data_IF_335127326029
#
_entry.id   IF_335127326029
#
_cell.length_a   1.000
_cell.length_b   1.000
_cell.length_c   1.000
_cell.angle_alpha   90.00
_cell.angle_beta   90.00
_cell.angle_gamma   90.00
#
_symmetry.space_group_name_H-M   'P 1'
#
loop_
_entity.id
_entity.type
_entity.pdbx_description
1 polymer ?
#
# COMPACT_ATOMS: atom_id res chain seq x y z
N UNK A 1 16.05 18.81 2.27
CA UNK A 1 15.09 17.67 3.01
C UNK A 1 15.84 17.58 3.64
N UNK A 2 15.55 17.62 5.10
CA UNK A 2 16.72 17.31 6.31
C UNK A 2 16.99 15.87 6.09
N UNK A 3 17.96 15.43 6.25
CA UNK A 3 18.37 13.82 5.94
C UNK A 3 18.06 13.11 7.08
N UNK A 4 16.65 12.10 6.80
CA UNK A 4 16.10 11.53 7.88
C UNK A 4 16.87 10.06 8.17
N UNK A 5 18.32 10.27 7.14
CA UNK A 5 19.40 8.78 7.81
C UNK A 5 20.05 9.35 9.20
N UNK A 6 19.70 10.38 9.26
CA UNK A 6 20.56 11.01 10.78
C UNK A 6 20.08 10.18 11.82
N UNK A 7 18.77 9.74 11.78
CA UNK A 7 18.30 8.96 12.82
C UNK A 7 18.76 7.55 12.88
N UNK A 8 19.05 7.03 11.62
CA UNK A 8 19.30 5.84 11.58
C UNK A 8 20.41 5.58 12.40
N UNK A 9 21.71 6.72 12.31
CA UNK A 9 22.76 6.31 12.46
C UNK A 9 23.16 7.37 14.15
N UNK A 10 22.41 6.06 15.38
CA UNK A 10 24.06 6.37 16.66
C UNK A 10 24.99 5.62 16.30
N UNK A 11 26.12 6.81 16.36
CA UNK A 11 27.28 5.72 16.45
C UNK A 11 27.71 4.65 17.81
N UNK A 12 27.68 3.67 17.33
CA UNK A 12 28.13 2.95 18.23
C UNK A 12 27.35 1.38 18.33
N UNK A 13 25.76 1.28 17.94
CA UNK A 13 25.06 0.54 18.10
C UNK A 13 24.98 -0.71 16.78
N UNK A 14 25.27 -1.89 16.92
CA UNK A 14 26.00 -2.88 15.75
C UNK A 14 24.67 -3.30 15.34
N UNK A 15 24.67 -3.62 14.05
CA UNK A 15 24.18 -3.67 12.81
C UNK A 15 22.40 -4.42 13.97
N UNK A 16 21.34 -4.20 14.05
CA UNK A 16 20.32 -5.03 13.99
C UNK A 16 20.11 -5.86 13.18
N UNK A 17 20.38 -7.22 13.34
CA UNK A 17 19.75 -7.85 12.54
C UNK A 17 18.27 -8.55 12.64
N UNK A 18 17.68 -8.06 11.57
CA UNK A 18 16.25 -8.53 11.43
C UNK A 18 16.27 -10.11 11.30
N UNK A 19 15.85 -10.97 12.09
CA UNK A 19 15.62 -12.62 11.98
C UNK A 19 14.80 -12.82 10.67
N UNK A 20 15.56 -14.06 10.25
CA UNK A 20 14.94 -14.33 8.93
C UNK A 20 14.02 -15.20 9.54
N UNK A 21 13.07 -14.82 10.58
CA UNK A 21 11.98 -16.00 10.49
C UNK A 21 11.18 -15.64 10.16
N UNK A 22 11.23 -16.08 9.29
CA UNK A 22 9.62 -15.99 8.84
C UNK A 22 8.87 -14.81 8.88
N UNK A 23 9.45 -13.31 9.24
CA UNK A 23 8.06 -12.59 8.82
C UNK A 23 7.16 -12.74 7.81
N UNK A 24 7.68 -13.27 6.58
CA UNK A 24 7.23 -13.73 5.88
C UNK A 24 5.58 -14.90 6.06
N UNK A 25 6.14 -15.37 7.04
CA UNK A 25 5.10 -16.48 7.92
C UNK A 25 3.75 -15.33 8.37
N UNK A 26 4.16 -14.33 9.38
CA UNK A 26 3.13 -13.65 10.20
C UNK A 26 3.40 -11.96 9.05
N UNK A 27 4.12 -11.68 9.41
CA UNK A 27 3.96 -10.15 8.72
C UNK A 27 4.23 -10.41 7.12
N UNK A 28 4.49 -8.87 6.88
CA UNK A 28 4.83 -9.17 4.98
C UNK A 28 6.18 -8.89 4.82
N UNK A 29 6.42 -10.31 3.31
CA UNK A 29 7.32 -10.30 2.79
C UNK A 29 7.59 -10.02 1.01
N UNK A 30 8.33 -8.62 1.40
CA UNK A 30 8.74 -8.10 0.20
C UNK A 30 8.94 -9.26 -1.00
N UNK A 31 9.31 -10.37 -0.71
CA UNK A 31 9.76 -11.13 -1.75
C UNK A 31 8.91 -12.30 -2.38
N UNK A 32 7.45 -11.93 -1.73
CA UNK A 32 6.12 -12.55 -1.59
C UNK A 32 5.06 -12.27 -2.07
N UNK A 33 5.22 -10.79 -2.18
CA UNK A 33 4.39 -9.82 -2.31
C UNK A 33 3.93 -9.35 -3.12
N UNK A 34 2.67 -8.94 -3.73
CA UNK A 34 2.58 -8.61 -4.98
C UNK A 34 0.75 -7.22 -4.33
N UNK A 35 1.24 -5.74 -5.45
CA UNK A 35 0.50 -4.74 -4.95
C UNK A 35 -0.78 -5.25 -6.19
N UNK A 36 -1.96 -5.05 -5.44
CA UNK A 36 -3.18 -5.24 -6.29
C UNK A 36 -3.89 -3.37 -6.23
N UNK A 37 -3.67 -2.63 -7.44
CA UNK A 37 -4.35 -1.33 -6.80
C UNK A 37 -5.76 -1.57 -7.93
N UNK A 38 -7.15 -1.48 -7.47
CA UNK A 38 -8.03 -1.96 -8.64
C UNK A 38 -9.02 -0.76 -8.00
N UNK A 39 -9.57 0.06 -9.28
CA UNK A 39 -10.22 0.93 -9.26
C UNK A 39 -9.77 2.47 -8.59
N UNK A 40 -9.18 2.40 -8.69
CA UNK A 40 -8.93 4.39 -8.20
C UNK A 40 -8.96 5.43 -9.33
N UNK A 41 -10.21 5.24 -9.77
CA UNK A 41 -10.61 6.46 -11.09
C UNK A 41 -10.86 7.41 -9.85
N UNK A 42 -10.54 8.55 -10.96
CA UNK A 42 -11.02 10.01 -10.90
C UNK A 42 -12.69 10.10 -10.66
N UNK A 43 -13.57 9.32 -11.62
CA UNK A 43 -15.34 9.02 -11.01
C UNK A 43 -15.49 8.66 -9.88
N UNK A 44 -14.67 7.53 -9.72
CA UNK A 44 -15.16 7.03 -8.25
C UNK A 44 -14.81 7.44 -6.76
N UNK A 45 -13.78 8.25 -7.17
CA UNK A 45 -12.78 8.13 -6.06
C UNK A 45 -13.88 9.72 -5.25
N UNK A 46 -14.68 10.02 -6.40
CA UNK A 46 -15.22 11.64 -5.55
C UNK A 46 -16.64 11.10 -5.13
N UNK A 47 -17.06 9.69 -4.96
CA UNK A 47 -18.20 9.13 -4.39
C UNK A 47 -17.61 8.64 -2.84
N UNK A 48 -16.51 8.50 -2.36
CA UNK A 48 -15.80 8.08 -1.26
C UNK A 48 -16.13 9.30 -0.04
N UNK A 49 -16.58 8.88 0.56
CA UNK A 49 -17.08 9.48 1.65
C UNK A 49 -16.61 9.15 3.12
N UNK A 50 -16.01 7.90 3.78
CA UNK A 50 -15.43 7.27 4.72
C UNK A 50 -14.53 7.38 5.06
N UNK A 51 -13.16 8.04 3.91
CA UNK A 51 -11.79 9.08 4.26
C UNK A 51 -11.84 10.16 3.29
N UNK A 52 -10.79 11.18 3.89
CA UNK A 52 -10.83 12.16 2.62
C UNK A 52 -10.33 11.46 1.68
N UNK A 53 -10.52 12.02 0.24
CA UNK A 53 -9.52 11.83 -0.72
C UNK A 53 -8.39 12.08 -0.48
N UNK A 54 -7.96 13.38 -0.22
CA UNK A 54 -6.70 13.59 -0.24
C UNK A 54 -6.04 12.46 0.34
N UNK A 55 -5.77 12.18 1.51
CA UNK A 55 -5.52 10.88 2.44
C UNK A 55 -5.45 9.37 1.70
N UNK A 56 -6.74 9.27 0.94
CA UNK A 56 -6.60 7.97 0.26
C UNK A 56 -5.54 8.06 -0.81
N UNK A 57 -5.54 9.50 -1.34
CA UNK A 57 -4.63 9.54 -2.72
C UNK A 57 -3.04 9.30 -2.27
N UNK A 58 -2.59 10.36 -0.98
CA UNK A 58 -1.20 9.93 -0.56
C UNK A 58 -1.19 8.73 -0.09
N UNK A 59 -1.64 7.62 0.54
CA UNK A 59 -1.66 6.45 0.84
C UNK A 59 -1.65 5.93 -0.44
N UNK A 60 -2.61 5.89 -1.57
CA UNK A 60 -2.21 5.22 -2.78
C UNK A 60 -0.80 4.92 -3.52
N UNK A 61 -0.56 6.87 -3.39
CA UNK A 61 0.80 7.02 -3.64
C UNK A 61 1.71 6.31 -3.10
N UNK A 62 1.78 6.19 -1.80
CA UNK A 62 2.54 5.63 -0.78
C UNK A 62 2.78 4.22 -1.30
N UNK A 63 2.03 3.17 -1.81
CA UNK A 63 1.88 2.28 -1.70
C UNK A 63 2.53 2.00 -3.43
N UNK A 64 2.35 2.86 -4.70
CA UNK A 64 2.98 3.09 -5.66
C UNK A 64 4.69 3.12 -5.53
N UNK A 65 5.09 4.58 -4.81
CA UNK A 65 6.28 4.28 -4.61
C UNK A 65 7.26 3.06 -3.87
N UNK A 66 6.43 2.88 -2.84
CA UNK A 66 6.93 1.29 -2.05
C UNK A 66 7.71 0.49 -3.15
N UNK A 67 6.54 0.14 -3.79
CA UNK A 67 6.53 -0.96 -5.08
C UNK A 67 7.99 -1.02 -5.91
N UNK A 68 8.01 0.64 -5.96
CA UNK A 68 8.79 1.17 -7.04
C UNK A 68 10.28 1.01 -6.30
N UNK A 69 10.46 1.12 -4.98
CA UNK A 69 11.41 0.70 -4.05
C UNK A 69 11.72 -0.14 -4.12
N UNK A 70 11.19 -1.02 -3.36
CA UNK A 70 11.45 -2.42 -3.35
C UNK A 70 10.88 -3.20 -4.02
N UNK A 71 11.11 -3.05 -5.48
CA UNK A 71 10.86 -3.78 -6.29
C UNK A 71 9.67 -4.74 -6.36
N UNK A 72 8.49 -4.83 -5.93
CA UNK A 72 7.63 -5.18 -5.46
C UNK A 72 6.66 -5.46 -7.05
N UNK A 73 6.26 -6.56 -7.72
CA UNK A 73 5.18 -6.13 -8.43
C UNK A 73 3.86 -5.63 -8.27
N UNK A 74 3.60 -5.04 -9.26
CA UNK A 74 2.09 -4.41 -9.10
C UNK A 74 1.20 -4.64 -10.27
N UNK A 75 -0.18 -5.08 -9.87
CA UNK A 75 -0.85 -5.05 -10.98
C UNK A 75 -2.33 -4.09 -10.90
N UNK A 76 -3.00 -3.48 -11.96
CA UNK A 76 -3.32 -2.36 -11.49
C UNK A 76 -4.87 -3.18 -12.97
N UNK A 77 -6.03 -2.14 -12.55
CA UNK A 77 -7.10 -2.45 -13.29
C UNK A 77 -7.98 -1.51 -13.07
N UNK A 78 -9.06 -1.30 -14.19
CA UNK A 78 -10.06 -0.11 -14.14
C UNK A 78 -11.61 -0.90 -14.57
N UNK A 79 -12.56 -0.78 -14.08
CA UNK A 79 -14.08 -0.60 -14.35
C UNK A 79 -14.64 0.13 -15.34
N UNK A 80 -15.27 0.09 -16.41
CA UNK A 80 -15.64 1.29 -17.61
C UNK A 80 -14.66 2.26 -17.37
N UNK A 81 -13.30 2.17 -17.81
CA UNK A 81 -12.44 3.85 -17.79
C UNK A 81 -13.40 4.70 -18.45
N UNK A 82 -13.99 4.62 -19.58
CA UNK A 82 -14.65 5.39 -20.47
C UNK A 82 -16.14 5.85 -20.01
N UNK A 83 -16.38 5.13 -19.36
CA UNK A 83 -18.03 5.72 -18.26
C UNK A 83 -17.72 6.80 -17.17
N UNK A 84 -18.61 6.71 -16.20
CA UNK A 84 -18.70 7.77 -15.35
C UNK A 84 -17.60 7.56 -13.96
N UNK A 85 -16.66 5.87 -14.13
CA UNK A 85 -15.58 5.68 -13.05
C UNK A 85 -14.73 6.76 -13.49
N UNK A 86 -14.56 6.85 -15.02
CA UNK A 86 -13.25 7.61 -15.34
C UNK A 86 -12.01 6.78 -15.62
N UNK A 87 -10.99 7.65 -15.43
CA UNK A 87 -9.81 7.02 -15.70
C UNK A 87 -9.26 6.57 -14.42
N UNK A 88 -8.10 5.79 -14.18
CA UNK A 88 -7.10 5.61 -13.10
C UNK A 88 -6.54 6.97 -12.56
N UNK A 89 -6.37 7.35 -11.40
CA UNK A 89 -5.24 7.99 -11.30
C UNK A 89 -4.15 8.19 -11.52
N UNK A 90 -3.74 8.97 -12.32
CA UNK A 90 -2.15 8.88 -12.93
C UNK A 90 -1.39 8.84 -12.40
N UNK A 91 -0.95 8.91 -10.64
CA UNK A 91 -0.23 8.71 -9.90
C UNK A 91 0.49 7.71 -10.06
N UNK A 92 -0.54 6.45 -9.98
CA UNK A 92 -0.12 5.15 -10.00
C UNK A 92 0.43 4.83 -11.34
N UNK A 93 0.71 5.06 -11.88
CA UNK A 93 1.42 5.26 -13.64
C UNK A 93 2.59 5.61 -13.34
N UNK A 94 2.55 7.20 -12.34
CA UNK A 94 3.67 8.00 -12.69
C UNK A 94 5.01 7.58 -11.58
N UNK A 95 4.37 6.68 -10.51
CA UNK A 95 4.99 6.18 -8.95
C UNK A 95 5.75 5.08 -9.21
N UNK A 96 4.31 4.08 -10.23
CA UNK A 96 4.65 2.58 -10.80
C UNK A 96 4.95 2.37 -11.99
N UNK A 97 6.06 2.68 -12.59
CA UNK A 97 5.98 2.62 -14.02
C UNK A 97 6.37 1.08 -14.69
N UNK A 98 6.48 0.25 -14.12
CA UNK A 98 6.67 -1.30 -13.86
C UNK A 98 5.42 -1.53 -13.93
N UNK A 99 3.97 -0.95 -12.88
CA UNK A 99 2.62 -1.55 -13.01
C UNK A 99 2.20 -2.14 -14.10
N UNK A 100 1.81 -3.39 -14.11
CA UNK A 100 0.89 -4.15 -15.49
C UNK A 100 -0.43 -3.23 -15.32
N UNK A 101 -0.78 -2.86 -16.13
CA UNK A 101 -2.28 -2.73 -16.37
C UNK A 101 -3.14 -3.68 -16.87
N UNK A 102 -4.34 -4.28 -16.31
CA UNK A 102 -5.19 -5.48 -16.93
C UNK A 102 -6.09 -4.74 -17.31
N UNK A 103 -7.14 -4.40 -18.49
CA UNK A 103 -8.29 -3.84 -19.05
C UNK A 103 -9.37 -4.85 -18.45
N UNK A 104 -10.04 -4.61 -17.85
CA UNK A 104 -11.90 -5.77 -17.99
C UNK A 104 -12.71 -4.91 -18.84
N UNK A 105 -13.57 -6.45 -19.13
CA UNK A 105 -14.76 -6.28 -20.45
C UNK A 105 -15.91 -5.94 -19.76
N UNK A 106 -15.86 -5.53 -18.65
CA UNK A 106 -17.33 -5.65 -17.72
C UNK A 106 -17.55 -5.94 -16.34
N UNK A 107 -16.62 -6.76 -15.69
CA UNK A 107 -16.14 -7.28 -14.86
C UNK A 107 -16.36 -6.45 -13.43
N UNK A 108 -17.39 -6.60 -12.78
CA UNK A 108 -17.78 -5.67 -11.10
C UNK A 108 -16.25 -6.33 -10.68
N UNK A 109 -16.26 -7.80 -10.37
CA UNK A 109 -15.02 -8.20 -9.38
C UNK A 109 -13.47 -8.53 -10.90
N UNK A 110 -12.48 -7.86 -10.33
CA UNK A 110 -11.62 -8.10 -11.42
C UNK A 110 -11.22 -9.75 -11.28
N UNK A 111 -11.89 -10.65 -10.06
CA UNK A 111 -11.27 -11.90 -10.36
C UNK A 111 -11.87 -12.97 -11.12
N UNK A 112 -13.09 -11.90 -11.49
CA UNK A 112 -14.03 -12.79 -12.50
C UNK A 112 -13.27 -12.59 -13.89
N UNK A 113 -12.48 -11.61 -14.15
CA UNK A 113 -11.58 -11.45 -15.20
C UNK A 113 -9.99 -12.64 -15.36
N UNK A 114 -10.64 -13.41 -16.53
CA UNK A 114 -9.55 -14.65 -16.24
C UNK A 114 -8.15 -13.83 -16.58
N UNK A 115 -7.79 -12.63 -17.67
CA UNK A 115 -6.56 -11.96 -17.80
C UNK A 115 -5.96 -11.66 -16.40
N UNK A 116 -6.73 -10.98 -15.71
CA UNK A 116 -6.44 -10.22 -14.52
C UNK A 116 -5.98 -11.54 -13.88
N UNK A 117 -6.33 -12.99 -13.14
CA UNK A 117 -6.10 -13.79 -12.58
C UNK A 117 -5.00 -14.59 -13.32
N UNK A 118 -4.77 -14.36 -14.40
CA UNK A 118 -3.08 -14.87 -15.08
C UNK A 118 -2.38 -14.03 -15.15
N UNK A 119 -2.68 -12.65 -14.67
CA UNK A 119 -1.37 -12.02 -14.63
C UNK A 119 -0.99 -12.22 -13.16
N UNK A 120 -1.86 -12.07 -12.21
CA UNK A 120 -1.88 -12.54 -11.07
C UNK A 120 -0.78 -13.71 -10.63
N UNK A 121 -1.31 -14.62 -10.81
CA UNK A 121 -0.80 -16.24 -11.08
C UNK A 121 0.67 -16.00 -11.19
N UNK A 122 1.15 -15.47 -12.94
CA UNK A 122 2.23 -14.83 -13.72
C UNK A 122 3.49 -14.59 -12.44
N UNK A 123 2.85 -14.18 -11.52
CA UNK A 123 4.16 -13.20 -11.16
C UNK A 123 4.72 -14.18 -9.80
N UNK A 124 4.21 -15.49 -9.52
CA UNK A 124 4.76 -16.22 -8.95
C UNK A 124 4.42 -16.48 -7.42
N UNK A 125 3.75 -14.94 -6.63
CA UNK A 125 3.94 -14.23 -5.56
C UNK A 125 2.51 -15.10 -4.71
N UNK A 126 2.39 -15.10 -3.49
CA UNK A 126 1.47 -15.70 -2.42
C UNK A 126 0.65 -14.90 -1.46
N UNK A 127 1.51 -13.61 -1.83
CA UNK A 127 0.90 -12.54 -0.70
C UNK A 127 0.43 -11.69 -1.71
N UNK A 128 -0.93 -11.19 -1.22
CA UNK A 128 -1.76 -10.04 -2.07
C UNK A 128 -2.01 -8.99 -0.89
N UNK A 129 -1.11 -7.70 -1.51
CA UNK A 129 -1.53 -6.59 -0.81
C UNK A 129 -2.35 -5.55 -1.79
N UNK A 130 -4.11 -5.60 -1.30
CA UNK A 130 -5.15 -5.36 -2.15
C UNK A 130 -5.61 -3.55 -1.84
N UNK A 131 -5.60 -2.76 -2.47
CA UNK A 131 -6.92 -1.44 -2.32
C UNK A 131 -7.20 -1.05 -3.61
N UNK A 132 -8.29 -0.23 -3.00
CA UNK A 132 -9.14 0.21 -4.12
C UNK A 132 -10.27 0.72 -3.91
N UNK A 133 -11.24 1.68 -4.80
CA UNK A 133 -12.31 2.01 -4.57
C UNK A 133 -13.45 1.52 -5.85
N UNK A 134 -14.40 0.86 -4.90
CA UNK A 134 -15.02 0.65 -3.46
C UNK A 134 -14.35 -0.43 -2.94
N UNK A 135 -14.17 -0.42 -1.71
CA UNK A 135 -13.66 -1.52 -0.90
C UNK A 135 -14.51 -2.26 -0.23
N UNK A 136 -16.05 -2.27 -0.36
CA UNK A 136 -17.13 -2.94 -0.08
C UNK A 136 -17.57 -3.67 -1.53
N UNK A 137 -16.71 -3.77 -2.69
CA UNK A 137 -17.09 -3.85 -4.12
C UNK A 137 -15.70 -4.45 -4.46
N UNK A 138 -14.95 -3.38 -5.03
CA UNK A 138 -13.31 -3.84 -6.27
C UNK A 138 -12.75 -4.24 -5.54
N UNK A 139 -12.19 -3.94 -3.70
CA UNK A 139 -11.29 -4.89 -3.18
C UNK A 139 -12.15 -5.78 -2.77
N UNK A 140 -13.12 -6.23 -2.07
CA UNK A 140 -13.66 -6.83 -1.53
C UNK A 140 -14.22 -8.87 -1.74
N UNK A 141 -14.20 -8.29 -3.17
CA UNK A 141 -14.75 -9.07 -4.15
C UNK A 141 -13.45 -10.03 -4.44
N UNK A 142 -12.66 -9.60 -5.13
CA UNK A 142 -11.45 -10.10 -5.60
C UNK A 142 -10.21 -10.49 -4.30
N UNK A 143 -10.57 -9.77 -2.92
CA UNK A 143 -9.84 -10.45 -2.03
C UNK A 143 -10.46 -11.53 -1.25
N UNK A 144 -11.30 -11.42 -1.30
CA UNK A 144 -12.05 -13.34 -0.89
C UNK A 144 -12.46 -14.65 -1.84
N UNK A 145 -12.11 -13.65 -2.96
CA UNK A 145 -11.86 -15.12 -4.00
C UNK A 145 -10.26 -15.57 -3.70
N UNK A 146 -9.46 -14.36 -4.40
CA UNK A 146 -8.23 -14.47 -3.75
C UNK A 146 -7.75 -15.33 -2.75
N UNK A 147 -8.66 -15.35 -1.71
CA UNK A 147 -8.30 -16.48 -0.30
C UNK A 147 -8.72 -17.15 -0.44
N UNK A 148 -10.04 -17.36 -0.70
CA UNK A 148 -10.46 -18.91 -1.39
C UNK A 148 -9.71 -19.95 -2.45
N UNK A 149 -8.52 -18.92 -3.46
CA UNK A 149 -8.06 -19.66 -4.47
C UNK A 149 -6.45 -19.77 -3.74
N UNK A 150 -6.22 -19.65 -2.24
CA UNK A 150 -5.36 -19.89 -1.49
C UNK A 150 -3.97 -18.92 -1.21
N UNK A 151 -4.37 -17.86 -1.98
CA UNK A 151 -3.57 -17.03 -1.47
C UNK A 151 -3.56 -16.12 -0.05
N UNK A 152 -2.45 -15.16 0.84
CA UNK A 152 -2.71 -14.93 1.84
C UNK A 152 -2.94 -13.09 1.20
N UNK A 153 -3.56 -12.53 1.80
CA UNK A 153 -4.59 -11.49 1.50
C UNK A 153 -4.65 -10.51 2.38
N UNK A 154 -4.03 -9.11 2.54
CA UNK A 154 -4.13 -8.31 3.07
C UNK A 154 -5.06 -7.12 2.07
N UNK A 155 -5.80 -6.90 2.72
CA UNK A 155 -6.49 -4.94 2.61
C UNK A 155 -6.36 -4.57 3.36
N UNK A 156 -5.87 -3.03 2.38
CA UNK A 156 -5.15 -1.57 2.87
C UNK A 156 -6.49 -0.80 3.18
N UNK A 157 -7.24 -0.94 4.18
CA UNK A 157 -7.97 -0.08 4.32
C UNK A 157 -8.17 1.21 3.90
N UNK A 158 -6.65 1.79 4.66
CA UNK A 158 -6.87 3.45 4.27
C UNK A 158 -6.20 4.27 2.87
N UNK A 159 -5.76 2.89 2.13
CA UNK A 159 -5.18 3.26 0.38
C UNK A 159 -6.77 2.89 0.03
N UNK A 160 -8.05 2.72 0.45
CA UNK A 160 -9.69 2.10 -0.18
C UNK A 160 -10.24 2.93 0.38
N UNK A 161 -11.29 3.33 -0.36
CA UNK A 161 -12.64 3.93 0.21
C UNK A 161 -13.98 3.77 -0.04
N UNK A 162 -15.07 3.75 0.43
CA UNK A 162 -16.59 3.27 0.51
C UNK A 162 -17.25 4.92 -0.02
N UNK A 163 -18.64 4.75 -0.44
CA UNK A 163 -19.23 5.55 0.16
C UNK A 163 -20.00 5.77 1.25
N UNK A 164 -19.98 5.43 2.08
CA UNK A 164 -20.11 5.31 3.52
C UNK A 164 -19.34 4.82 4.85
N UNK A 165 -19.80 5.19 6.23
CA UNK A 165 -18.73 4.32 6.77
C UNK A 165 -19.41 2.73 6.68
N UNK A 166 -20.68 2.98 6.86
CA UNK A 166 -21.62 1.66 7.33
C UNK A 166 -20.81 0.42 6.05
N UNK A 167 -21.12 0.96 4.58
CA UNK A 167 -20.50 -0.16 4.14
C UNK A 167 -19.41 -0.55 4.03
N UNK A 168 -18.40 0.35 4.66
CA UNK A 168 -16.77 -0.01 5.18
C UNK A 168 -16.80 -0.85 6.52
N UNK A 169 -17.69 -0.29 7.71
CA UNK A 169 -17.63 -1.07 8.66
C UNK A 169 -18.43 -2.85 8.67
N UNK A 170 -18.52 -3.11 7.48
CA UNK A 170 -19.32 -4.03 7.41
C UNK A 170 -18.24 -5.23 6.19
N UNK A 171 -18.08 -4.27 5.18
CA UNK A 171 -16.67 -4.82 4.85
C UNK A 171 -15.56 -5.48 5.46
N UNK A 172 -15.02 -4.56 6.45
CA UNK A 172 -13.89 -5.26 7.30
C UNK A 172 -14.42 -6.10 8.13
N UNK A 173 -15.88 -6.39 8.65
CA UNK A 173 -15.89 -7.67 9.42
C UNK A 173 -15.97 -8.78 8.21
N UNK A 174 -16.41 -8.23 7.53
CA UNK A 174 -16.59 -9.62 6.46
C UNK A 174 -15.17 -10.03 5.71
N UNK A 175 -14.08 -9.15 5.55
CA UNK A 175 -12.48 -9.48 5.54
C UNK A 175 -12.26 -10.57 6.72
N UNK A 176 -12.63 -10.37 8.08
CA UNK A 176 -12.05 -10.95 9.23
C UNK A 176 -12.55 -12.55 8.96
N UNK A 177 -13.85 -12.34 8.75
CA UNK A 177 -14.80 -13.89 8.44
C UNK A 177 -14.26 -14.66 7.67
N UNK A 178 -13.79 -13.69 6.22
CA UNK A 178 -13.06 -14.68 5.34
C UNK A 178 -11.99 -15.03 5.28
N UNK A 179 -11.18 -14.83 6.43
CA UNK A 179 -10.10 -15.03 6.58
C UNK A 179 -8.87 -13.91 5.51
N UNK A 180 -9.60 -12.93 5.24
CA UNK A 180 -8.61 -11.71 4.91
C UNK A 180 -8.52 -10.63 6.04
N UNK A 181 -6.92 -10.22 5.80
CA UNK A 181 -6.46 -9.52 6.81
C UNK A 181 -6.38 -7.83 6.53
N UNK A 182 -7.18 -7.08 7.32
CA UNK A 182 -7.11 -5.54 7.06
C UNK A 182 -5.85 -5.04 7.65
N UNK A 183 -5.90 -4.27 7.22
CA UNK A 183 -4.21 -3.61 6.97
C UNK A 183 -4.14 -1.94 7.14
N UNK A 184 -3.12 -1.26 6.99
CA UNK A 184 -2.96 0.23 6.63
C UNK A 184 -1.40 0.39 5.80
N UNK A 185 -1.80 1.05 5.43
CA UNK A 185 -0.31 2.05 4.79
C UNK A 185 1.13 2.04 5.56
N UNK A 186 0.35 2.52 6.53
CA UNK A 186 1.15 2.47 7.96
C UNK A 186 2.07 1.30 8.49
N UNK A 187 1.47 0.60 8.38
CA UNK A 187 1.89 -0.79 8.66
C UNK A 187 2.15 -1.79 7.74
N UNK A 188 1.52 -1.32 6.56
CA UNK A 188 2.54 -1.96 5.25
C UNK A 188 3.70 -1.88 4.95
N UNK A 189 3.95 -0.01 5.31
CA UNK A 189 5.24 0.67 4.96
C UNK A 189 5.90 -0.11 5.72
N UNK A 190 5.72 0.03 7.36
CA UNK A 190 6.36 -0.74 8.33
C UNK A 190 7.03 -2.22 8.51
N UNK A 191 5.63 -3.03 8.03
CA UNK A 191 6.26 -4.38 8.05
C UNK A 191 7.49 -4.81 6.81
N UNK A 192 7.09 -3.93 5.61
CA UNK A 192 8.42 -4.02 4.60
C UNK A 192 9.87 -3.38 4.92
N UNK A 193 9.68 -2.48 5.63
CA UNK A 193 10.75 -1.49 6.66
C UNK A 193 11.36 -2.44 6.89
N UNK A 194 10.76 -3.09 8.10
CA UNK A 194 11.42 -3.83 9.10
C UNK A 194 12.78 -3.38 9.78
N UNK A 195 14.06 -2.64 9.53
CA UNK A 195 14.79 -2.16 10.18
C UNK A 195 15.49 -0.53 9.78
N UNK A 196 15.63 -0.01 10.64
CA UNK A 196 16.28 1.16 10.33
C UNK A 196 17.54 0.91 9.47
N UNK A 197 18.53 0.03 9.86
CA UNK A 197 19.51 -0.30 9.51
C UNK A 197 19.86 -1.41 7.59
N UNK A 198 19.60 -0.87 6.90
CA UNK A 198 18.90 -1.40 6.36
C UNK A 198 19.74 0.54 4.00
N UNK A 199 20.16 -0.53 3.30
CA UNK A 199 20.47 0.56 2.24
C UNK A 199 19.52 1.81 1.76
N UNK A 200 18.12 1.21 1.96
CA UNK A 200 16.82 2.06 1.18
C UNK A 200 16.55 2.61 2.72
N UNK A 201 16.85 2.83 3.81
CA UNK A 201 16.20 3.28 5.13
C UNK A 201 15.82 4.67 4.76
N UNK A 202 17.11 5.73 4.46
CA UNK A 202 16.81 6.93 3.98
C UNK A 202 15.29 7.49 3.25
N UNK A 203 15.09 6.44 1.89
CA UNK A 203 13.94 6.70 0.71
C UNK A 203 12.58 6.18 1.99
N UNK A 204 12.89 4.70 2.40
CA UNK A 204 11.96 4.68 3.02
C UNK A 204 11.05 5.48 4.10
N UNK A 205 12.11 6.11 4.89
CA UNK A 205 11.69 7.51 5.76
C UNK A 205 10.97 8.43 5.30
N UNK A 206 11.07 8.74 4.02
CA UNK A 206 10.67 9.48 3.45
C UNK A 206 9.00 9.50 2.63
N UNK A 207 8.47 7.95 2.92
CA UNK A 207 7.40 7.31 2.42
C UNK A 207 6.41 7.39 3.40
N UNK A 208 6.91 7.62 5.26
CA UNK A 208 6.42 7.77 6.42
C UNK A 208 5.57 9.02 6.25
N UNK A 209 6.21 10.81 5.35
CA UNK A 209 5.40 11.75 5.33
C UNK A 209 4.42 11.33 4.89
N UNK A 210 4.20 10.49 3.69
CA UNK A 210 2.52 10.45 2.90
C UNK A 210 1.32 9.82 3.86
N UNK A 211 2.22 9.24 4.94
CA UNK A 211 0.99 8.41 5.83
C UNK A 211 1.16 8.26 7.05
N UNK A 212 1.89 9.34 7.87
CA UNK A 212 2.08 9.49 8.84
C UNK A 212 2.46 10.75 9.17
N UNK A 213 2.43 12.26 8.58
CA UNK A 213 2.78 13.44 8.30
C UNK A 213 3.23 13.97 9.98
N UNK A 214 2.83 13.62 10.91
CA UNK A 214 3.14 13.91 12.69
C UNK A 214 4.48 13.13 13.06
N UNK A 215 4.73 12.56 12.38
CA UNK A 215 6.01 11.60 12.10
C UNK A 215 7.42 12.40 11.82
N UNK A 216 6.72 13.11 10.25
CA UNK A 216 7.55 14.04 9.86
C UNK A 216 8.00 14.64 10.74
N UNK A 217 6.43 15.55 11.06
CA UNK A 217 7.10 17.01 11.94
C UNK A 217 7.76 16.56 13.30
N UNK A 218 8.01 15.68 13.64
CA UNK A 218 9.00 14.71 14.46
C UNK A 218 9.93 15.11 14.91
N UNK A 219 10.36 13.96 13.33
CA UNK A 219 11.70 14.05 12.43
C UNK A 219 12.37 15.69 12.35
N UNK A 220 11.47 16.12 11.66
CA UNK A 220 12.35 17.68 11.66
C UNK A 220 12.52 18.42 12.82
N UNK A 221 12.02 18.31 13.91
CA UNK A 221 12.13 18.70 15.48
C UNK A 221 13.75 18.77 15.72
N UNK A 222 13.51 17.10 16.04
CA UNK A 222 14.64 16.43 15.99
C UNK A 222 16.19 16.65 15.30
N UNK A 223 15.31 17.22 14.17
CA UNK A 223 16.84 17.50 13.27
C UNK A 223 17.45 18.86 13.55
N UNK A 224 16.26 19.80 13.74
CA UNK A 224 16.33 21.24 13.97
C UNK A 224 17.18 21.36 15.38
N UNK A 225 16.81 20.62 16.43
CA UNK A 225 17.28 20.71 17.65
C UNK A 225 19.04 20.06 17.88
N UNK A 226 19.33 18.74 16.99
CA UNK A 226 20.70 18.61 16.74
C UNK A 226 21.68 19.64 16.10
N UNK A 227 21.34 20.44 14.85
CA UNK A 227 21.82 21.42 14.36
C UNK A 227 22.12 23.17 15.26
N UNK A 228 21.12 22.67 16.24
CA UNK A 228 21.28 24.14 17.27
C UNK A 228 22.07 23.66 18.09
N UNK A 229 21.90 22.38 18.57
CA UNK A 229 23.31 21.82 19.63
C UNK A 229 24.77 21.80 19.13
N UNK A 230 24.77 21.32 17.91
CA UNK A 230 26.39 21.50 16.98
C UNK A 230 26.65 23.06 16.85
N UNK A 231 26.18 23.83 16.88
CA UNK A 231 26.39 25.29 16.84
C UNK A 231 26.99 25.72 17.69
N UNK A 232 26.25 25.31 19.28
CA UNK A 232 26.62 25.70 20.33
C UNK A 232 27.96 25.12 20.83
N UNK A 233 28.56 24.51 20.71
CA UNK A 233 29.83 23.89 20.56
C UNK A 233 31.00 24.68 19.96
#
# INVERSE_FOLDING_TARGET
>A
MPNLSAIAQTAGTPPSSVLPTGGGQTLLDTNDSLILLLDHQTGLLQTVKDISISELRSNTIMLAKLASLLKIPVITSASEPNGPNGPLMPEIQQFALHATYVPRKGEVNAWDNEDFVKAVRTTGRKTLIIAGVWTSVCVMFPALDAKAAGFKVYAVIDASGDPGELASRATIARFVQGGVIPTSTNAVLSETHRTWNRPEAAELAKLYALVAPNFQAVAESYQKAQDVAKQTK
#
